data_IF_060426826933
#
_entry.id   IF_060426826933
#
_cell.length_a   1.000
_cell.length_b   1.000
_cell.length_c   1.000
_cell.angle_alpha   90.00
_cell.angle_beta   90.00
_cell.angle_gamma   90.00
#
_symmetry.space_group_name_H-M   'P 1'
#
loop_
_entity.id
_entity.type
_entity.pdbx_description
1 polymer ?
#
# COMPACT_ATOMS: atom_id res chain seq x y z
N UNK A 1 -71.07 -43.64 -14.57
CA UNK A 1 -71.13 -41.71 -15.36
C UNK A 1 -69.82 -41.06 -15.62
N UNK A 2 -69.32 -41.55 -17.19
CA UNK A 2 -67.98 -41.39 -17.20
C UNK A 2 -68.37 -39.59 -17.86
N UNK A 3 -67.88 -38.68 -17.61
CA UNK A 3 -67.13 -37.21 -17.19
C UNK A 3 -65.85 -37.23 -17.94
N UNK A 4 -65.92 -36.24 -19.43
CA UNK A 4 -64.64 -36.25 -19.96
C UNK A 4 -63.78 -34.96 -18.98
N UNK A 5 -62.24 -35.05 -18.82
CA UNK A 5 -61.60 -33.79 -19.11
C UNK A 5 -60.81 -32.91 -20.27
N UNK A 6 -60.75 -32.15 -20.71
CA UNK A 6 -59.97 -31.62 -21.73
C UNK A 6 -58.60 -31.89 -21.24
N UNK A 7 -57.39 -31.77 -22.15
CA UNK A 7 -56.04 -31.73 -22.18
C UNK A 7 -56.21 -30.33 -22.43
N UNK A 8 -55.43 -29.99 -21.11
CA UNK A 8 -54.65 -28.40 -21.52
C UNK A 8 -53.13 -28.13 -20.75
N UNK A 9 -52.34 -27.87 -21.89
CA UNK A 9 -51.07 -27.36 -22.56
C UNK A 9 -50.74 -26.43 -21.58
N UNK A 10 -49.83 -26.78 -20.66
CA UNK A 10 -49.26 -25.74 -19.57
C UNK A 10 -47.57 -25.22 -20.26
N UNK A 11 -47.72 -23.89 -20.59
CA UNK A 11 -46.92 -23.34 -21.34
C UNK A 11 -45.39 -22.97 -20.32
N UNK A 12 -44.49 -23.90 -20.10
CA UNK A 12 -43.48 -23.16 -19.28
C UNK A 12 -42.92 -21.84 -19.52
N UNK A 13 -43.11 -21.18 -19.03
CA UNK A 13 -42.52 -19.67 -18.60
C UNK A 13 -40.77 -19.58 -17.93
N UNK A 14 -40.05 -20.03 -18.59
CA UNK A 14 -38.83 -20.05 -17.75
C UNK A 14 -38.39 -18.88 -17.60
N UNK A 15 -38.33 -18.08 -16.10
CA UNK A 15 -38.01 -16.82 -15.47
C UNK A 15 -36.39 -16.92 -15.82
N UNK A 16 -35.58 -16.11 -16.52
CA UNK A 16 -34.17 -15.80 -16.42
C UNK A 16 -34.39 -15.22 -14.87
N UNK A 17 -33.89 -15.09 -14.16
CA UNK A 17 -33.36 -14.67 -12.92
C UNK A 17 -31.96 -13.74 -13.19
N UNK A 18 -32.11 -12.42 -13.74
CA UNK A 18 -31.36 -11.87 -14.10
C UNK A 18 -30.37 -11.28 -12.66
N UNK A 19 -29.19 -12.02 -12.51
CA UNK A 19 -28.14 -11.72 -11.33
C UNK A 19 -28.02 -10.09 -11.15
N UNK A 20 -28.52 -9.05 -10.14
CA UNK A 20 -28.04 -7.99 -10.48
C UNK A 20 -26.71 -7.60 -10.10
N UNK A 21 -26.53 -7.25 -11.09
CA UNK A 21 -24.63 -6.56 -11.17
C UNK A 21 -24.66 -5.66 -9.94
N UNK A 22 -24.31 -6.20 -8.98
CA UNK A 22 -23.67 -5.67 -7.73
C UNK A 22 -22.35 -4.95 -8.03
N UNK A 23 -22.58 -3.50 -8.36
CA UNK A 23 -21.44 -2.76 -8.68
C UNK A 23 -20.69 -2.41 -6.99
N UNK A 24 -19.42 -2.73 -6.98
CA UNK A 24 -18.86 -2.81 -5.69
C UNK A 24 -18.90 -1.18 -5.00
N UNK A 25 -19.52 -1.42 -4.01
CA UNK A 25 -19.67 -0.38 -2.98
C UNK A 25 -18.20 0.37 -2.61
N UNK A 26 -18.48 1.25 -3.26
CA UNK A 26 -16.78 1.83 -2.75
C UNK A 26 -17.26 3.25 -1.32
N UNK A 27 -16.86 2.02 -0.75
CA UNK A 27 -16.93 2.85 0.96
C UNK A 27 -16.21 3.87 1.21
N UNK A 28 -16.47 4.38 2.38
CA UNK A 28 -15.64 5.94 2.40
C UNK A 28 -14.37 5.21 2.91
N UNK A 29 -13.25 5.91 2.75
CA UNK A 29 -11.72 5.58 3.59
C UNK A 29 -10.87 6.60 2.94
N UNK A 30 -9.97 6.72 4.10
CA UNK A 30 -9.30 7.75 4.19
C UNK A 30 -7.75 7.05 4.24
N UNK A 31 -6.67 7.24 2.88
CA UNK A 31 -5.32 6.32 2.67
C UNK A 31 -4.25 7.46 2.85
N UNK A 32 -3.46 7.47 3.63
CA UNK A 32 -2.09 8.30 3.91
C UNK A 32 -0.94 7.68 3.27
N UNK A 33 -0.05 8.66 3.39
CA UNK A 33 1.18 8.28 3.26
C UNK A 33 2.05 9.15 4.30
N UNK A 34 2.49 9.13 5.74
CA UNK A 34 3.43 9.23 6.36
C UNK A 34 5.25 9.67 6.34
N UNK A 35 5.63 10.49 6.04
CA UNK A 35 6.83 10.53 6.31
C UNK A 35 7.19 11.13 7.84
N UNK A 36 7.83 10.50 8.68
CA UNK A 36 7.97 10.43 10.28
C UNK A 36 8.96 9.98 10.44
N UNK A 37 9.03 10.15 12.02
CA UNK A 37 9.84 8.92 13.05
C UNK A 37 9.25 8.08 13.63
N UNK A 38 10.04 6.82 13.40
CA UNK A 38 8.91 5.45 14.06
C UNK A 38 9.23 5.24 15.23
N UNK A 39 8.49 4.88 16.20
CA UNK A 39 8.63 4.40 17.33
C UNK A 39 7.72 3.30 17.78
N UNK A 40 8.57 2.52 18.47
CA UNK A 40 7.81 1.01 19.10
C UNK A 40 8.21 0.76 20.52
N UNK A 41 7.53 -0.39 21.35
CA UNK A 41 7.51 -0.68 22.52
C UNK A 41 6.99 0.28 23.38
N UNK A 42 6.13 1.41 22.78
CA UNK A 42 4.95 2.23 23.52
C UNK A 42 4.40 1.33 24.75
N UNK A 43 4.51 1.80 26.03
CA UNK A 43 3.57 0.80 27.16
C UNK A 43 2.74 1.89 27.67
N UNK A 44 1.77 2.04 27.28
CA UNK A 44 0.52 3.10 28.37
C UNK A 44 0.44 2.50 29.32
N UNK A 45 0.23 3.15 30.59
CA UNK A 45 -0.58 2.91 31.83
C UNK A 45 -1.87 2.84 31.07
N UNK A 46 -2.49 1.69 31.81
CA UNK A 46 -4.10 1.38 31.31
C UNK A 46 -4.27 0.22 30.27
N UNK A 47 -3.05 0.45 29.51
CA UNK A 47 -3.36 -0.56 28.18
C UNK A 47 -3.43 -0.11 26.76
N UNK A 48 -3.81 0.78 27.07
CA UNK A 48 -4.60 1.04 25.66
C UNK A 48 -3.41 1.70 24.69
N UNK A 49 -2.75 0.88 24.33
CA UNK A 49 -2.03 1.62 23.20
C UNK A 49 -1.72 0.13 21.81
N UNK A 50 -1.29 0.43 20.84
CA UNK A 50 -0.86 -0.01 19.55
C UNK A 50 0.31 -0.41 20.19
N UNK A 51 0.96 0.64 20.84
CA UNK A 51 2.57 0.18 21.18
C UNK A 51 3.81 0.97 19.99
N UNK A 52 2.86 1.15 18.73
CA UNK A 52 3.73 1.67 17.34
C UNK A 52 3.35 3.16 17.43
N UNK A 53 4.17 4.32 16.56
CA UNK A 53 3.68 5.38 16.48
C UNK A 53 4.59 5.45 15.72
N UNK A 54 3.97 7.09 14.62
CA UNK A 54 5.21 7.87 13.59
C UNK A 54 4.35 9.39 14.12
N UNK A 55 5.72 10.21 13.97
CA UNK A 55 5.52 11.35 14.20
C UNK A 55 6.11 12.59 13.08
N UNK A 56 5.42 12.79 12.54
CA UNK A 56 5.57 14.12 11.31
C UNK A 56 4.99 15.51 11.90
N UNK A 57 5.80 16.75 11.63
CA UNK A 57 5.63 18.06 11.61
C UNK A 57 4.90 18.06 13.14
N UNK A 58 5.35 17.15 14.09
CA UNK A 58 4.84 17.37 15.38
C UNK A 58 3.51 17.01 15.83
N UNK A 59 2.74 16.23 14.84
CA UNK A 59 1.72 15.20 14.88
C UNK A 59 1.85 13.92 15.26
N UNK A 60 1.20 13.13 16.34
CA UNK A 60 1.88 11.74 16.14
C UNK A 60 0.49 10.98 15.98
N UNK A 61 0.24 9.81 15.07
CA UNK A 61 -0.67 9.01 15.19
C UNK A 61 0.06 7.27 15.27
N UNK A 62 -0.85 6.86 16.40
CA UNK A 62 -0.69 4.90 16.40
C UNK A 62 -0.73 4.43 15.16
N UNK A 63 0.03 3.27 14.94
CA UNK A 63 0.11 2.42 14.12
C UNK A 63 -0.08 1.54 13.95
N UNK A 64 -1.45 0.42 13.72
CA UNK A 64 -1.54 -0.92 13.63
C UNK A 64 -1.35 -1.42 12.78
N UNK A 65 0.00 -2.41 13.19
CA UNK A 65 0.82 -3.06 12.14
C UNK A 65 0.11 -4.36 11.64
N UNK A 66 -0.86 -4.72 12.32
CA UNK A 66 -1.70 -6.32 12.24
C UNK A 66 -0.77 -7.71 12.64
N UNK A 67 -1.32 -8.04 11.74
CA UNK A 67 -0.64 -9.51 12.72
C UNK A 67 0.73 -9.82 11.23
N UNK A 68 1.13 -8.98 10.50
CA UNK A 68 1.81 -9.81 9.48
C UNK A 68 3.44 -9.68 10.30
N UNK A 69 4.09 -10.26 10.40
CA UNK A 69 5.41 -10.37 11.01
C UNK A 69 6.45 -9.55 10.57
N UNK A 70 6.44 -9.76 9.43
CA UNK A 70 7.85 -9.09 8.29
C UNK A 70 7.54 -7.10 8.72
N UNK A 71 6.06 -6.77 8.84
CA UNK A 71 5.90 -5.58 9.39
C UNK A 71 6.27 -5.14 10.48
N UNK A 72 5.87 -6.29 12.23
CA UNK A 72 6.63 -5.77 13.16
C UNK A 72 7.79 -5.90 13.07
N UNK A 73 8.45 -6.86 12.55
CA UNK A 73 10.04 -6.96 12.53
C UNK A 73 10.79 -5.84 11.86
N UNK A 74 10.37 -5.48 11.13
CA UNK A 74 10.33 -4.59 9.89
C UNK A 74 10.59 -3.36 10.91
N UNK A 75 9.38 -2.81 11.53
CA UNK A 75 8.98 -1.62 12.72
C UNK A 75 9.78 -1.95 13.57
N UNK A 76 9.72 -2.87 14.50
CA UNK A 76 11.40 -2.73 15.15
C UNK A 76 12.55 -2.71 15.44
N UNK A 77 12.85 -3.23 13.69
CA UNK A 77 14.38 -2.53 13.36
C UNK A 77 14.32 -1.09 13.32
N UNK A 78 13.48 -0.53 12.77
CA UNK A 78 13.52 0.60 12.27
C UNK A 78 13.06 1.69 13.03
N UNK A 79 13.05 1.11 14.58
CA UNK A 79 12.41 2.51 15.57
C UNK A 79 13.16 3.57 16.17
N UNK A 80 12.93 4.77 16.03
CA UNK A 80 14.06 5.85 15.70
C UNK A 80 14.01 6.60 14.50
N UNK A 81 13.66 5.67 13.57
CA UNK A 81 14.17 5.82 11.88
C UNK A 81 13.29 6.92 11.38
N UNK A 82 14.04 7.65 10.32
CA UNK A 82 12.25 7.96 9.37
C UNK A 82 12.23 7.45 8.95
N UNK A 83 10.77 7.21 8.22
CA UNK A 83 10.11 5.97 7.46
C UNK A 83 9.06 6.49 6.29
N UNK A 84 8.54 6.08 5.61
CA UNK A 84 7.22 6.38 4.83
C UNK A 84 6.65 5.03 5.21
N UNK A 85 5.12 5.63 6.02
CA UNK A 85 4.20 4.78 6.38
C UNK A 85 3.17 4.75 5.01
N UNK A 86 2.29 3.97 5.16
CA UNK A 86 1.40 3.59 3.75
C UNK A 86 0.32 2.50 5.09
N UNK A 87 -0.78 3.57 4.39
CA UNK A 87 -2.24 3.03 5.82
C UNK A 87 -4.19 3.39 5.19
N UNK A 88 -4.44 3.12 5.80
CA UNK A 88 -5.63 3.12 6.01
C UNK A 88 -5.78 4.12 7.41
N UNK A 89 -6.61 5.56 7.69
CA UNK A 89 -6.05 6.03 8.95
C UNK A 89 -8.21 5.71 9.56
N UNK A 90 -7.80 5.18 10.43
CA UNK A 90 -9.36 5.09 10.87
C UNK A 90 -9.28 5.95 12.60
N UNK A 91 -10.71 6.05 13.02
CA UNK A 91 -11.24 6.29 14.08
C UNK A 91 -11.90 5.55 14.83
N UNK A 92 -10.89 5.12 16.14
CA UNK A 92 -11.60 3.93 16.54
C UNK A 92 -11.84 4.56 18.21
N UNK A 93 -12.82 4.23 18.82
CA UNK A 93 -13.59 4.67 20.12
C UNK A 93 -12.70 3.84 20.90
N UNK A 94 -11.85 4.74 22.23
CA UNK A 94 -11.46 4.02 23.40
C UNK A 94 -12.23 4.51 24.70
N UNK A 95 -11.15 3.85 25.74
CA UNK A 95 -12.07 3.68 26.83
C UNK A 95 -11.61 4.86 28.12
N UNK A 96 -9.83 4.54 27.88
CA UNK A 96 -9.54 6.08 28.63
C UNK A 96 -9.30 7.04 27.61
N UNK A 97 -9.07 7.06 26.48
CA UNK A 97 -8.84 8.12 24.88
C UNK A 97 -9.91 8.36 24.29
N UNK A 98 -10.92 9.20 24.64
CA UNK A 98 -12.66 8.93 23.96
C UNK A 98 -12.11 9.19 22.40
N UNK A 99 -11.20 9.60 21.99
CA UNK A 99 -10.87 9.16 20.69
C UNK A 99 -9.42 8.66 19.92
N UNK A 100 -9.24 7.80 19.42
CA UNK A 100 -7.66 7.46 18.83
C UNK A 100 -7.66 7.25 17.70
N UNK A 101 -7.01 7.73 16.43
CA UNK A 101 -6.45 8.27 14.98
C UNK A 101 -5.19 6.96 15.19
N UNK A 102 -5.62 6.05 14.44
CA UNK A 102 -5.07 4.74 14.03
C UNK A 102 -4.80 4.08 12.71
N UNK A 103 -3.51 4.43 12.15
CA UNK A 103 -3.49 4.05 11.01
C UNK A 103 -3.00 2.91 10.61
N UNK A 104 -3.89 1.68 10.02
CA UNK A 104 -3.85 0.21 9.49
C UNK A 104 -2.77 0.19 8.44
N UNK A 105 -1.45 -0.13 8.95
CA UNK A 105 -0.46 -0.09 8.11
C UNK A 105 -0.53 -1.28 7.03
N UNK A 106 -0.04 -0.31 5.50
CA UNK A 106 -0.01 -1.81 4.29
C UNK A 106 1.21 -1.34 4.13
N UNK A 107 2.10 -0.84 4.27
CA UNK A 107 3.23 -0.52 3.83
C UNK A 107 4.38 0.42 4.67
N UNK A 108 5.43 -0.27 4.71
CA UNK A 108 6.06 0.32 5.89
C UNK A 108 7.80 0.43 5.01
N UNK A 109 8.42 1.25 4.79
CA UNK A 109 9.86 1.77 3.88
C UNK A 109 10.58 2.55 4.83
N UNK A 110 11.98 2.26 4.36
CA UNK A 110 12.84 3.33 5.27
C UNK A 110 12.43 4.59 4.50
N UNK A 111 12.82 5.92 4.90
CA UNK A 111 12.88 7.30 3.60
C UNK A 111 14.59 7.25 3.56
N UNK A 112 15.34 6.88 4.49
CA UNK A 112 16.87 6.29 4.08
C UNK A 112 16.57 4.90 2.89
N UNK A 113 15.68 4.77 2.10
CA UNK A 113 16.18 3.94 0.87
C UNK A 113 17.37 4.43 0.60
N UNK A 114 18.57 2.99 0.96
CA UNK A 114 19.87 3.65 0.71
C UNK A 114 19.74 4.22 -0.60
N UNK A 115 20.62 5.70 -0.37
CA UNK A 115 20.50 6.96 -1.78
C UNK A 115 20.97 6.27 -2.90
N UNK A 116 20.38 5.67 -3.68
CA UNK A 116 21.20 4.76 -4.74
C UNK A 116 21.30 6.04 -5.56
N UNK A 117 22.51 5.79 -6.15
CA UNK A 117 22.74 6.75 -6.78
C UNK A 117 23.29 5.60 -8.02
N UNK A 118 22.91 6.66 -9.77
CA UNK A 118 23.31 6.47 -10.72
C UNK A 118 24.86 6.01 -10.79
N UNK A 119 25.48 5.91 -11.73
CA UNK A 119 26.65 5.49 -12.57
C UNK A 119 27.15 7.16 -13.11
N UNK A 120 26.42 8.64 -12.70
CA UNK A 120 26.89 9.72 -12.75
C UNK A 120 26.67 10.78 -11.68
N UNK A 121 25.99 10.13 -10.46
CA UNK A 121 25.99 10.43 -9.50
C UNK A 121 24.49 10.75 -9.01
N UNK A 122 23.64 10.97 -10.21
CA UNK A 122 22.28 11.53 -9.91
C UNK A 122 21.71 10.54 -8.61
N UNK A 123 20.47 10.96 -7.76
CA UNK A 123 20.04 10.43 -6.99
C UNK A 123 18.45 9.76 -7.58
N UNK A 124 18.45 8.16 -8.03
CA UNK A 124 17.64 8.03 -7.73
C UNK A 124 15.50 8.41 -7.07
N UNK A 125 15.06 8.17 -7.84
CA UNK A 125 14.08 8.79 -6.98
C UNK A 125 13.11 7.35 -5.63
N UNK A 126 13.34 8.20 -4.40
CA UNK A 126 13.30 6.97 -3.44
C UNK A 126 12.20 5.87 -3.21
N UNK A 127 10.88 6.18 -4.25
CA UNK A 127 9.95 5.35 -4.14
C UNK A 127 10.40 4.14 -5.13
N UNK A 128 11.34 4.70 -6.30
CA UNK A 128 11.93 3.16 -6.97
C UNK A 128 12.93 2.04 -6.01
N UNK A 129 12.60 2.01 -5.05
CA UNK A 129 13.19 0.97 -4.39
C UNK A 129 14.82 0.63 -5.17
N UNK A 130 15.48 -0.30 -4.36
CA UNK A 130 16.84 -0.49 -5.27
C UNK A 130 17.49 -1.11 -6.56
N UNK A 131 17.96 -0.79 -7.02
CA UNK A 131 18.54 -0.88 -8.24
C UNK A 131 19.36 -2.51 -8.43
N UNK A 132 18.67 -3.22 -9.36
CA UNK A 132 18.97 -4.89 -9.31
C UNK A 132 20.40 -4.99 -8.74
N UNK A 133 20.87 -5.47 -8.00
CA UNK A 133 22.12 -5.57 -7.83
C UNK A 133 23.31 -6.41 -8.55
N UNK A 134 22.04 -7.95 -9.27
CA UNK A 134 22.91 -8.62 -10.53
C UNK A 134 22.84 -7.29 -11.96
N UNK A 135 24.03 -7.35 -12.35
CA UNK A 135 24.17 -6.39 -13.65
C UNK A 135 24.63 -7.26 -14.83
N UNK A 136 24.25 -6.97 -15.52
CA UNK A 136 24.56 -7.54 -17.18
C UNK A 136 26.22 -6.43 -17.61
N UNK A 137 27.24 -7.11 -18.18
CA UNK A 137 28.56 -6.79 -18.20
C UNK A 137 28.47 -5.78 -19.44
N UNK A 138 27.40 -5.47 -20.34
CA UNK A 138 27.13 -4.37 -21.11
C UNK A 138 27.27 -2.74 -21.09
N UNK A 139 27.62 -1.93 -21.59
CA UNK A 139 27.46 -0.31 -20.99
C UNK A 139 27.08 0.60 -22.22
N UNK A 140 25.39 0.91 -21.53
CA UNK A 140 24.82 1.60 -22.95
C UNK A 140 24.09 3.15 -21.92
N UNK A 141 23.35 3.88 -23.00
CA UNK A 141 23.06 4.89 -22.22
C UNK A 141 21.59 4.80 -21.29
N UNK A 142 22.14 5.13 -19.83
CA UNK A 142 20.97 4.65 -19.06
C UNK A 142 19.30 6.32 -19.49
N UNK A 143 18.50 5.39 -19.64
CA UNK A 143 17.20 6.06 -19.95
C UNK A 143 17.29 7.54 -18.85
N UNK A 144 16.41 8.70 -18.95
CA UNK A 144 16.51 9.54 -17.55
C UNK A 144 17.26 10.51 -17.31
N UNK A 145 18.56 10.40 -18.09
CA UNK A 145 19.76 11.10 -17.91
C UNK A 145 20.42 10.50 -16.60
N UNK A 146 20.49 9.54 -16.38
CA UNK A 146 21.43 8.51 -15.35
C UNK A 146 22.49 8.04 -15.57
N UNK A 147 22.62 8.48 -16.89
CA UNK A 147 24.64 8.25 -17.29
C UNK A 147 24.52 7.31 -18.22
N UNK A 148 25.46 6.36 -17.95
CA UNK A 148 25.95 5.14 -18.48
C UNK A 148 25.87 3.77 -17.37
N UNK A 149 25.27 2.38 -17.74
CA UNK A 149 25.39 1.43 -16.98
C UNK A 149 24.87 0.21 -17.97
N UNK A 150 24.66 -0.79 -17.12
CA UNK A 150 24.38 -2.08 -17.45
C UNK A 150 22.68 -2.21 -18.30
N UNK A 151 22.42 -2.85 -19.17
CA UNK A 151 20.99 -3.34 -19.88
C UNK A 151 19.82 -3.79 -18.50
N UNK A 152 20.55 -4.49 -17.71
CA UNK A 152 19.38 -4.64 -17.04
C UNK A 152 19.01 -3.19 -15.77
N UNK A 153 20.04 -2.62 -15.31
CA UNK A 153 19.73 -1.46 -15.15
C UNK A 153 19.25 -0.59 -15.88
N UNK A 154 19.20 -0.11 -17.09
CA UNK A 154 18.19 0.46 -17.91
C UNK A 154 16.85 -0.04 -18.15
N UNK A 155 16.36 -1.08 -17.94
CA UNK A 155 15.46 -1.94 -18.19
C UNK A 155 14.87 -1.25 -16.73
N UNK A 156 15.12 -2.00 -15.85
CA UNK A 156 15.01 -0.91 -14.62
C UNK A 156 14.45 0.29 -14.34
N UNK A 157 15.06 1.25 -14.59
CA UNK A 157 15.04 2.44 -14.76
C UNK A 157 14.03 3.37 -15.90
N UNK A 158 14.08 2.33 -16.91
CA UNK A 158 13.05 2.42 -17.47
C UNK A 158 11.25 2.17 -16.91
N UNK A 159 11.62 0.98 -16.76
CA UNK A 159 10.68 0.57 -16.32
C UNK A 159 9.85 1.24 -14.75
N UNK A 160 10.70 1.84 -14.25
CA UNK A 160 10.11 2.91 -12.60
C UNK A 160 9.45 4.41 -13.72
N UNK A 161 10.40 4.85 -14.86
CA UNK A 161 9.95 5.82 -15.42
C UNK A 161 8.31 5.60 -15.80
N UNK A 162 8.14 4.54 -16.54
CA UNK A 162 7.08 4.43 -17.34
C UNK A 162 5.98 4.28 -16.03
N UNK A 163 6.21 3.32 -14.72
CA UNK A 163 5.11 3.74 -13.62
C UNK A 163 5.26 5.37 -13.20
N UNK A 164 6.04 5.72 -13.12
CA UNK A 164 5.60 6.83 -12.95
C UNK A 164 4.95 7.93 -14.03
N UNK A 165 5.34 7.87 -14.71
CA UNK A 165 4.07 8.31 -16.28
C UNK A 165 2.63 7.87 -15.94
N UNK A 166 3.11 6.54 -15.65
CA UNK A 166 0.97 5.94 -15.39
C UNK A 166 0.51 6.73 -14.29
N UNK A 167 1.32 6.50 -12.84
CA UNK A 167 0.49 6.99 -11.61
C UNK A 167 0.41 8.74 -12.17
N UNK A 168 0.60 9.59 -13.10
CA UNK A 168 0.37 11.01 -13.38
C UNK A 168 -0.49 10.88 -14.32
N UNK A 169 -1.20 9.96 -14.91
CA UNK A 169 -1.90 9.84 -15.80
C UNK A 169 -3.51 9.76 -15.41
N UNK A 170 -3.19 8.88 -14.49
CA UNK A 170 -4.53 8.91 -13.62
C UNK A 170 -5.30 10.02 -12.55
N UNK A 171 -4.84 10.99 -12.47
CA UNK A 171 -4.84 12.50 -11.67
C UNK A 171 -5.63 13.22 -12.57
#
# INVERSE_FOLDING_TARGET
>A
MKRQRHLAVFLFLSSTVFAADKRPEIEDSINVTVVGTLRTGIIAIGGETTGTTITAKGITWELDLGKKAEIRQAAEMLTGKKVIVRGSLERRKGVEVQQRWIVSVTGLQVTDGEIFKSPNGKIYPSHWGAPPRAQTRDLRNLPGGFGRGSGTLAKWIQENLNRDTERKGDD
#
